data_IF_281323460731
#
_entry.id   IF_281323460731
#
_cell.length_a   1.000
_cell.length_b   1.000
_cell.length_c   1.000
_cell.angle_alpha   90.00
_cell.angle_beta   90.00
_cell.angle_gamma   90.00
#
_symmetry.space_group_name_H-M   'P 1'
#
loop_
_entity.id
_entity.type
_entity.pdbx_description
1 polymer ?
#
# COMPACT_ATOMS: atom_id res chain seq x y z
N UNK A 1 -10.30 -2.01 -21.49
CA UNK A 1 -9.61 -0.78 -21.39
C UNK A 1 -10.33 0.48 -20.46
N UNK A 2 -10.22 0.66 -19.51
CA UNK A 2 -11.14 1.91 -18.51
C UNK A 2 -10.57 3.07 -18.99
N UNK A 3 -12.10 3.38 -19.04
CA UNK A 3 -12.42 5.71 -19.17
C UNK A 3 -11.41 6.05 -18.77
N UNK A 4 -11.37 5.95 -17.22
CA UNK A 4 -10.04 6.90 -16.38
C UNK A 4 -8.86 6.89 -16.62
N UNK A 5 -8.23 6.28 -17.50
CA UNK A 5 -6.66 7.01 -18.03
C UNK A 5 -6.22 7.28 -18.79
N UNK A 6 -7.66 7.40 -20.04
CA UNK A 6 -7.29 8.75 -21.24
C UNK A 6 -7.73 10.07 -20.52
N UNK A 7 -8.46 10.02 -19.44
CA UNK A 7 -8.85 11.71 -19.22
C UNK A 7 -7.49 12.02 -18.35
N UNK A 8 -6.66 11.28 -17.55
CA UNK A 8 -5.67 12.26 -17.18
C UNK A 8 -4.33 11.98 -17.90
N UNK A 9 -4.41 11.58 -18.85
CA UNK A 9 -3.39 11.61 -19.85
C UNK A 9 -3.24 13.11 -20.56
N UNK A 10 -4.74 13.39 -20.80
CA UNK A 10 -4.67 14.94 -21.44
C UNK A 10 -4.20 15.94 -20.34
N UNK A 11 -4.88 15.54 -19.14
CA UNK A 11 -4.66 16.81 -17.75
C UNK A 11 -3.07 16.66 -17.72
N UNK A 12 -2.21 15.77 -18.16
CA UNK A 12 -1.03 15.88 -17.57
C UNK A 12 0.27 16.58 -19.02
N UNK A 13 -0.89 16.22 -20.26
CA UNK A 13 -0.27 17.38 -21.09
C UNK A 13 -0.59 18.28 -21.74
N UNK A 14 -1.71 18.77 -20.57
CA UNK A 14 -2.03 20.17 -20.63
C UNK A 14 -1.58 21.04 -19.20
N UNK A 15 -1.30 20.15 -18.24
CA UNK A 15 -0.35 20.85 -17.10
C UNK A 15 1.23 21.08 -17.62
N UNK A 16 1.62 20.29 -18.38
CA UNK A 16 3.02 20.35 -18.99
C UNK A 16 3.23 21.28 -20.11
N UNK A 17 1.93 21.53 -20.99
CA UNK A 17 2.12 22.34 -21.88
C UNK A 17 1.80 24.23 -21.06
N UNK A 18 1.37 23.93 -20.20
CA UNK A 18 1.08 25.67 -19.51
C UNK A 18 2.63 25.45 -18.96
N UNK A 19 3.25 24.65 -17.93
CA UNK A 19 4.59 24.67 -17.86
C UNK A 19 5.37 25.33 -18.66
N UNK A 20 5.44 24.94 -19.74
CA UNK A 20 6.19 25.39 -20.72
C UNK A 20 6.27 26.78 -21.31
N UNK A 21 4.75 26.91 -21.04
CA UNK A 21 4.36 28.31 -21.83
C UNK A 21 5.19 29.51 -20.74
N UNK A 22 4.61 28.97 -19.60
CA UNK A 22 4.85 29.76 -18.76
C UNK A 22 6.38 30.23 -18.18
N UNK A 23 7.54 28.73 -18.63
CA UNK A 23 8.71 29.00 -18.77
C UNK A 23 9.29 30.02 -19.65
N UNK A 24 8.87 29.58 -20.65
CA UNK A 24 9.02 30.46 -22.21
C UNK A 24 8.75 32.11 -21.91
N UNK A 25 7.30 32.24 -21.06
CA UNK A 25 6.86 33.54 -21.12
C UNK A 25 8.29 34.20 -20.11
N UNK A 26 8.10 33.61 -18.85
CA UNK A 26 9.66 34.36 -17.70
C UNK A 26 10.80 34.48 -18.30
N UNK A 27 11.42 33.34 -19.88
CA UNK A 27 12.46 33.75 -20.10
C UNK A 27 12.29 35.16 -21.19
N UNK A 28 11.38 35.09 -21.91
CA UNK A 28 10.88 36.23 -22.49
C UNK A 28 11.22 38.03 -21.76
N UNK A 29 10.23 38.04 -20.95
CA UNK A 29 10.24 38.66 -19.65
C UNK A 29 11.76 39.19 -19.49
N UNK A 30 12.34 38.37 -18.41
CA UNK A 30 13.90 38.38 -18.02
C UNK A 30 14.41 39.13 -19.20
N UNK A 31 14.85 38.56 -20.68
CA UNK A 31 15.08 38.97 -21.64
C UNK A 31 14.79 40.19 -21.58
N UNK A 32 13.84 40.92 -21.89
CA UNK A 32 12.99 42.20 -22.07
C UNK A 32 14.18 43.13 -20.77
N UNK A 33 13.23 42.72 -19.78
CA UNK A 33 13.64 43.01 -18.60
C UNK A 33 15.70 43.87 -18.61
N UNK A 34 16.14 42.86 -19.13
CA UNK A 34 17.73 43.12 -19.26
C UNK A 34 18.38 43.95 -19.65
N UNK A 35 17.68 44.63 -21.38
CA UNK A 35 17.64 45.71 -22.40
C UNK A 35 16.91 47.20 -21.71
N UNK A 36 16.03 46.91 -20.76
CA UNK A 36 14.85 47.72 -20.64
C UNK A 36 15.54 49.07 -19.66
N UNK A 37 16.32 50.53 -19.96
CA UNK A 37 15.62 51.04 -18.91
C UNK A 37 14.93 52.38 -18.20
N UNK A 38 13.70 52.33 -18.96
CA UNK A 38 12.57 52.62 -18.16
C UNK A 38 12.67 52.09 -16.17
N UNK A 39 12.90 52.62 -15.05
CA UNK A 39 12.28 52.57 -14.63
C UNK A 39 10.66 51.66 -13.95
N UNK A 40 9.85 52.42 -14.42
CA UNK A 40 8.51 52.20 -14.54
C UNK A 40 8.08 50.61 -15.19
N UNK A 41 8.59 50.79 -16.55
CA UNK A 41 8.75 49.19 -17.07
C UNK A 41 9.24 47.94 -16.52
N UNK A 42 10.33 48.56 -15.77
CA UNK A 42 11.78 47.50 -15.07
C UNK A 42 10.40 46.58 -14.47
N UNK A 43 10.06 47.67 -13.17
CA UNK A 43 9.33 47.24 -12.10
C UNK A 43 8.26 46.51 -12.65
N UNK A 44 7.44 46.93 -13.40
CA UNK A 44 6.53 45.90 -13.46
C UNK A 44 7.15 44.49 -14.00
N UNK A 45 7.84 44.39 -15.22
CA UNK A 45 8.61 43.23 -15.78
C UNK A 45 9.16 42.71 -14.24
N UNK A 46 9.94 43.03 -13.73
CA UNK A 46 10.05 42.14 -12.65
C UNK A 46 8.56 41.54 -11.38
N UNK A 47 7.76 42.86 -11.53
CA UNK A 47 6.60 41.87 -10.67
C UNK A 47 5.45 41.04 -11.43
N UNK A 48 5.65 40.63 -12.46
CA UNK A 48 5.28 40.41 -13.92
C UNK A 48 5.87 38.58 -13.53
N UNK A 49 7.53 38.98 -13.41
CA UNK A 49 8.12 37.64 -13.61
C UNK A 49 7.57 36.90 -12.13
N UNK A 50 7.84 37.46 -10.82
CA UNK A 50 7.47 37.12 -9.64
C UNK A 50 5.94 36.45 -9.43
N UNK A 51 4.76 37.16 -10.03
CA UNK A 51 3.63 36.19 -10.27
C UNK A 51 4.07 34.95 -11.21
N UNK A 52 4.67 34.84 -12.42
CA UNK A 52 4.61 33.78 -13.23
C UNK A 52 5.68 32.38 -12.53
N UNK A 53 6.27 33.23 -11.63
CA UNK A 53 7.35 32.29 -11.26
C UNK A 53 6.35 31.56 -9.91
N UNK A 54 5.91 31.97 -9.46
CA UNK A 54 4.94 31.33 -8.38
C UNK A 54 4.25 30.64 -8.82
N UNK A 55 3.32 30.92 -9.92
CA UNK A 55 2.71 30.09 -10.51
C UNK A 55 2.98 28.82 -11.55
N UNK A 56 4.61 28.87 -11.72
CA UNK A 56 5.32 27.99 -12.49
C UNK A 56 5.62 27.26 -11.31
N UNK A 57 5.72 27.12 -10.07
CA UNK A 57 5.87 26.42 -8.82
C UNK A 57 4.71 26.00 -8.36
N UNK A 58 3.80 26.30 -8.55
CA UNK A 58 2.44 25.43 -7.99
C UNK A 58 2.31 24.52 -9.84
N UNK A 59 2.24 25.01 -10.85
CA UNK A 59 2.21 23.81 -11.88
C UNK A 59 3.17 22.95 -11.76
N UNK A 60 4.56 23.22 -11.15
CA UNK A 60 5.69 21.95 -10.93
C UNK A 60 5.14 21.01 -9.72
N UNK A 61 4.62 22.02 -9.19
CA UNK A 61 4.19 21.28 -7.69
C UNK A 61 3.11 20.03 -8.36
N UNK A 62 1.85 20.72 -9.33
CA UNK A 62 1.03 19.60 -9.56
C UNK A 62 1.41 18.67 -10.75
N UNK A 63 2.55 18.79 -11.71
CA UNK A 63 2.90 18.27 -12.35
C UNK A 63 3.80 16.65 -11.83
N UNK A 64 4.61 16.85 -10.77
CA UNK A 64 5.18 16.10 -9.83
C UNK A 64 4.11 14.66 -8.99
N UNK A 65 2.98 15.92 -8.73
CA UNK A 65 2.02 14.84 -8.11
C UNK A 65 1.33 14.21 -8.94
N UNK A 66 0.92 14.27 -10.31
CA UNK A 66 0.07 13.32 -10.96
C UNK A 66 1.05 12.52 -11.72
N UNK A 67 2.59 12.65 -12.12
CA UNK A 67 3.64 11.79 -12.49
C UNK A 67 3.62 10.52 -11.14
N UNK A 68 3.79 10.83 -9.79
CA UNK A 68 3.67 10.44 -8.74
C UNK A 68 2.77 9.16 -8.55
N UNK A 69 1.50 10.10 -9.03
CA UNK A 69 0.31 9.45 -8.75
C UNK A 69 0.37 8.10 -9.76
N UNK A 70 0.64 8.75 -11.28
CA UNK A 70 0.55 7.78 -12.45
C UNK A 70 1.59 6.15 -11.81
N UNK A 71 2.85 6.98 -11.64
CA UNK A 71 3.87 5.36 -11.03
C UNK A 71 3.31 4.58 -9.65
N UNK A 72 2.99 5.39 -8.68
CA UNK A 72 1.81 5.05 -7.98
C UNK A 72 1.08 3.86 -7.87
N UNK A 73 0.27 3.83 -9.38
CA UNK A 73 -0.61 2.81 -10.00
C UNK A 73 -0.01 1.73 -10.25
N UNK A 74 0.95 1.97 -11.44
CA UNK A 74 1.72 0.82 -12.03
C UNK A 74 2.41 0.04 -11.01
N UNK A 75 2.73 0.80 -10.05
CA UNK A 75 3.66 -0.19 -8.69
C UNK A 75 2.43 -0.87 -8.03
N UNK A 76 1.36 -0.55 -8.06
CA UNK A 76 0.23 -1.64 -7.55
C UNK A 76 -0.34 -2.79 -8.13
N UNK A 77 0.60 -2.86 -9.49
CA UNK A 77 0.63 -3.99 -10.31
C UNK A 77 2.17 -4.32 -10.79
N UNK A 78 2.99 -4.00 -9.45
CA UNK A 78 4.30 -5.10 -9.50
C UNK A 78 3.62 -6.43 -8.77
N UNK A 79 4.59 -7.51 -9.30
CA UNK A 79 4.38 -8.81 -8.87
C UNK A 79 3.99 -9.16 -7.22
N UNK A 80 2.54 -9.33 -7.06
CA UNK A 80 1.93 -9.93 -6.13
C UNK A 80 0.64 -10.73 -6.84
N UNK A 81 0.86 -11.38 -7.93
CA UNK A 81 -0.32 -12.04 -8.58
C UNK A 81 -1.16 -13.05 -7.80
N UNK A 82 -0.12 -13.72 -7.10
CA UNK A 82 -0.32 -15.49 -6.30
C UNK A 82 -1.23 -14.45 -5.21
N UNK A 83 -0.65 -13.82 -4.82
CA UNK A 83 -1.17 -13.36 -3.14
C UNK A 83 -2.55 -13.11 -3.52
N UNK A 84 -3.06 -12.28 -4.40
CA UNK A 84 -4.07 -11.62 -5.02
C UNK A 84 -4.96 -12.44 -5.55
N UNK A 85 -4.63 -13.59 -6.15
CA UNK A 85 -5.78 -14.48 -6.78
C UNK A 85 -6.19 -15.22 -5.53
N UNK A 86 -5.36 -15.84 -4.67
CA UNK A 86 -5.58 -16.37 -3.20
C UNK A 86 -6.77 -15.72 -2.47
N UNK A 87 -6.05 -14.16 -1.96
CA UNK A 87 -6.92 -13.46 -1.23
C UNK A 87 -8.49 -13.06 -2.28
N UNK A 88 -8.40 -12.95 -3.56
CA UNK A 88 -9.55 -12.51 -4.11
C UNK A 88 -10.45 -13.81 -4.23
N UNK A 89 -10.21 -15.53 -4.14
CA UNK A 89 -11.15 -16.26 -3.81
C UNK A 89 -11.40 -16.73 -2.65
N UNK A 90 -10.85 -16.11 -1.61
CA UNK A 90 -11.23 -16.42 -0.35
C UNK A 90 -12.01 -15.02 0.25
N UNK A 91 -11.65 -14.25 -0.34
CA UNK A 91 -12.45 -12.40 0.36
C UNK A 91 -14.09 -12.41 -0.25
N UNK A 92 -13.55 -12.75 -2.20
CA UNK A 92 -15.19 -13.13 -2.62
C UNK A 92 -15.90 -13.63 -1.97
N UNK A 93 -16.01 -15.15 -2.15
CA UNK A 93 -16.54 -16.08 -0.98
C UNK A 93 -16.94 -16.15 0.01
N UNK A 94 -16.36 -15.19 1.15
CA UNK A 94 -16.61 -15.32 2.24
C UNK A 94 -16.59 -14.10 2.87
N UNK A 95 -17.97 -14.03 3.87
CA UNK A 95 -17.60 -12.37 5.00
C UNK A 95 -16.79 -12.27 5.70
N UNK A 96 -16.31 -13.25 6.29
CA UNK A 96 -15.32 -13.50 7.19
C UNK A 96 -14.17 -14.34 6.52
N UNK A 97 -12.99 -13.59 6.88
CA UNK A 97 -11.29 -14.33 6.27
C UNK A 97 -10.11 -13.64 7.27
N UNK A 98 -9.56 -14.23 7.77
CA UNK A 98 -8.35 -14.22 8.04
C UNK A 98 -6.87 -14.63 7.23
N UNK A 99 -6.06 -13.55 7.51
CA UNK A 99 -5.17 -13.81 6.12
C UNK A 99 -3.43 -13.65 6.84
N UNK A 100 -2.82 -14.42 6.75
CA UNK A 100 -1.13 -14.30 7.31
C UNK A 100 -0.32 -13.88 5.93
N UNK A 101 0.41 -12.69 5.96
CA UNK A 101 1.12 -12.02 5.06
C UNK A 101 2.74 -12.65 5.77
N UNK A 102 3.47 -13.21 4.98
CA UNK A 102 4.97 -13.54 5.63
C UNK A 102 5.53 -13.13 4.32
N UNK A 103 6.86 -13.13 4.94
CA UNK A 103 8.55 -12.71 3.66
C UNK A 103 9.50 -12.29 4.84
N UNK A 104 10.69 -12.60 4.25
CA UNK A 104 12.09 -12.37 4.48
C UNK A 104 12.40 -11.23 5.70
N UNK A 105 11.95 -10.18 5.67
CA UNK A 105 12.07 -8.88 6.44
C UNK A 105 10.96 -8.06 5.91
N UNK A 106 11.31 -6.81 6.52
CA UNK A 106 9.86 -5.33 6.14
C UNK A 106 10.16 -5.13 4.55
N UNK A 107 11.27 -5.45 4.28
CA UNK A 107 11.50 -4.54 3.33
C UNK A 107 10.89 -5.46 1.43
N UNK A 108 10.10 -6.43 2.11
CA UNK A 108 9.39 -7.29 1.14
C UNK A 108 8.09 -6.65 1.23
N UNK A 109 7.77 -6.19 1.77
CA UNK A 109 6.60 -4.90 1.26
C UNK A 109 5.21 -5.29 2.14
N UNK A 110 5.22 -5.78 3.10
CA UNK A 110 3.87 -6.54 3.62
C UNK A 110 3.15 -5.95 4.21
N UNK A 111 3.64 -4.70 4.42
CA UNK A 111 2.07 -3.20 4.73
C UNK A 111 1.54 -2.59 3.30
N UNK A 112 2.90 -3.19 2.05
CA UNK A 112 2.10 -2.05 1.00
C UNK A 112 1.48 -3.27 0.11
N UNK A 113 1.75 -4.64 0.57
CA UNK A 113 0.80 -5.95 -0.24
C UNK A 113 -0.43 -5.79 0.41
N UNK A 114 -0.56 -5.64 2.22
CA UNK A 114 -2.20 -4.87 2.76
C UNK A 114 -2.85 -4.11 1.59
N UNK A 115 -1.90 -2.88 1.62
CA UNK A 115 -2.78 -1.98 0.66
C UNK A 115 -3.36 -1.77 -0.14
N UNK A 116 -2.12 -2.62 -1.13
CA UNK A 116 -2.82 -3.19 -2.74
C UNK A 116 -3.98 -4.38 -2.67
N UNK A 117 -3.98 -5.03 -1.83
CA UNK A 117 -5.55 -6.03 -1.41
C UNK A 117 -6.56 -5.28 -1.21
N UNK A 118 -6.55 -4.38 -0.01
CA UNK A 118 -7.37 -3.30 0.08
C UNK A 118 -7.78 -2.38 -0.97
N UNK A 119 -7.02 -2.46 -1.87
CA UNK A 119 -7.68 -1.12 -2.67
C UNK A 119 -8.43 -1.68 -4.09
N UNK A 120 -8.12 -3.41 -3.91
CA UNK A 120 -9.06 -4.18 -5.08
C UNK A 120 -9.90 -4.88 -4.38
N UNK A 121 -10.21 -4.66 -3.49
CA UNK A 121 -11.89 -5.08 -2.51
C UNK A 121 -13.05 -4.57 -3.20
N UNK A 122 -14.17 -4.89 -3.69
CA UNK A 122 -14.91 -4.15 -4.17
C UNK A 122 -15.99 -3.20 -3.62
N UNK A 123 -15.92 -4.00 -1.86
CA UNK A 123 -16.80 -2.83 -1.26
C UNK A 123 -16.15 -1.92 -0.49
N UNK A 124 -16.60 -0.97 -0.15
CA UNK A 124 -16.09 0.18 0.58
C UNK A 124 -16.01 -0.38 2.29
N UNK A 125 -14.80 0.04 2.73
CA UNK A 125 -14.54 -0.04 4.47
C UNK A 125 -15.43 1.31 5.11
N UNK A 126 -15.90 1.01 5.64
CA UNK A 126 -16.48 1.94 6.77
C UNK A 126 -15.69 3.16 7.23
N UNK A 127 -14.12 2.36 8.03
CA UNK A 127 -13.23 3.36 8.00
C UNK A 127 -11.98 2.77 7.67
N UNK A 128 -10.62 3.57 7.62
CA UNK A 128 -9.27 3.32 7.71
C UNK A 128 -8.81 1.42 8.16
N UNK A 129 -8.08 0.66 7.88
CA UNK A 129 -7.90 -0.64 8.75
C UNK A 129 -7.48 -0.01 9.67
N UNK A 130 -7.39 -0.61 10.67
CA UNK A 130 -7.52 -1.09 12.17
C UNK A 130 -5.85 -1.95 12.53
N UNK A 131 -5.43 -1.23 12.87
CA UNK A 131 -3.87 -1.08 12.48
C UNK A 131 -3.10 -1.97 14.54
N UNK A 132 -3.18 -2.88 14.81
CA UNK A 132 -2.70 -3.22 16.24
C UNK A 132 -1.38 -3.78 16.01
N UNK A 133 -0.65 -2.86 16.35
CA UNK A 133 1.54 -2.97 16.59
C UNK A 133 1.70 -3.80 17.93
N UNK A 134 2.27 -5.38 17.74
CA UNK A 134 2.60 -5.84 18.73
C UNK A 134 4.15 -5.51 19.54
N UNK A 135 4.49 -4.86 18.37
CA UNK A 135 6.26 -4.39 18.74
C UNK A 135 5.65 -2.89 19.50
N UNK A 136 5.80 -3.27 21.02
CA UNK A 136 5.74 -2.18 21.84
C UNK A 136 7.01 -1.91 23.03
N UNK A 137 8.26 -3.11 22.54
CA UNK A 137 9.46 -2.65 23.05
C UNK A 137 10.49 -3.93 22.35
N UNK A 138 11.61 -3.93 22.29
CA UNK A 138 12.71 -5.21 21.66
C UNK A 138 13.02 -6.50 22.62
N UNK A 139 11.36 -6.59 23.07
CA UNK A 139 11.14 -7.88 23.84
C UNK A 139 9.85 -8.84 23.44
N UNK A 140 10.27 -10.26 23.28
CA UNK A 140 9.06 -10.75 23.09
C UNK A 140 7.83 -10.52 24.33
N UNK A 141 7.03 -10.15 23.60
CA UNK A 141 5.32 -9.55 24.48
C UNK A 141 5.11 -10.52 25.22
N UNK A 142 4.86 -10.00 26.72
CA UNK A 142 3.74 -10.74 27.80
C UNK A 142 2.46 -11.50 27.29
N UNK A 143 1.48 -11.95 27.24
CA UNK A 143 0.16 -12.05 27.22
C UNK A 143 -0.25 -10.58 27.26
N UNK A 144 -0.38 -9.93 28.32
CA UNK A 144 -0.69 -8.64 28.84
C UNK A 144 -0.61 -7.52 28.21
N UNK A 145 0.96 -7.72 27.38
CA UNK A 145 1.06 -6.35 26.31
C UNK A 145 0.42 -6.59 25.16
N UNK A 146 0.22 -8.06 24.64
CA UNK A 146 -0.32 -8.60 23.55
C UNK A 146 -2.17 -7.98 23.52
N UNK A 147 -2.55 -8.05 24.54
CA UNK A 147 -4.26 -8.19 24.55
C UNK A 147 -4.22 -6.01 24.98
N UNK A 148 -2.87 -5.67 25.49
CA UNK A 148 -2.87 -3.81 25.97
C UNK A 148 -3.63 -3.55 24.49
N UNK A 149 -2.65 -3.95 23.58
CA UNK A 149 -2.98 -3.24 22.27
C UNK A 149 -4.05 -3.76 21.89
N UNK A 150 -5.24 -4.68 21.89
CA UNK A 150 -6.00 -4.76 21.23
C UNK A 150 -7.34 -4.03 21.94
N UNK A 151 -6.61 -3.73 23.32
CA UNK A 151 -7.91 -2.86 24.77
C UNK A 151 -7.33 -1.51 23.68
N UNK A 152 -6.77 -0.83 23.26
CA UNK A 152 -6.28 0.39 23.16
C UNK A 152 -7.44 0.42 21.64
N UNK A 153 -7.68 -0.47 20.86
CA UNK A 153 -8.43 -0.12 19.42
C UNK A 153 -9.63 -0.19 19.53
N UNK A 154 -10.61 -1.25 20.37
CA UNK A 154 -11.00 -2.37 20.64
C UNK A 154 -12.35 -2.43 21.71
N UNK A 155 -11.55 -1.91 23.00
CA UNK A 155 -12.17 -1.91 24.26
C UNK A 155 -11.89 -1.01 25.38
N UNK A 156 -11.78 -1.40 26.59
CA UNK A 156 -11.38 -0.40 27.87
C UNK A 156 -10.10 -1.76 28.51
N UNK A 157 -9.77 -0.56 29.69
CA UNK A 157 -8.51 -0.70 29.89
C UNK A 157 -8.77 -2.36 30.91
N UNK A 158 -9.36 -3.15 30.95
CA UNK A 158 -9.53 -4.17 31.97
C UNK A 158 -10.60 -5.05 31.10
N UNK A 159 -10.98 -4.81 30.12
CA UNK A 159 -11.59 -5.77 29.45
C UNK A 159 -11.34 -7.15 28.92
N UNK A 160 -11.77 -8.29 29.20
CA UNK A 160 -11.10 -9.48 28.94
C UNK A 160 -10.99 -9.52 27.37
N UNK A 161 -9.91 -10.71 26.83
CA UNK A 161 -10.00 -11.73 25.44
C UNK A 161 -11.59 -10.91 24.86
N UNK A 162 -12.16 -11.89 25.65
CA UNK A 162 -13.93 -12.33 25.14
C UNK A 162 -14.47 -10.70 24.84
N UNK A 163 -14.43 -10.18 25.97
CA UNK A 163 -15.30 -9.04 25.93
C UNK A 163 -14.74 -7.94 24.80
N UNK A 164 -13.32 -8.18 24.28
CA UNK A 164 -12.77 -7.80 23.47
C UNK A 164 -13.21 -8.37 21.60
N UNK A 165 -13.37 -9.38 21.45
CA UNK A 165 -14.29 -10.17 20.88
C UNK A 165 -15.54 -9.57 20.37
N UNK A 166 -16.29 -9.65 21.70
CA UNK A 166 -17.21 -9.17 21.36
C UNK A 166 -17.52 -8.05 20.36
N UNK A 167 -16.71 -6.78 21.47
CA UNK A 167 -16.74 -5.69 20.44
C UNK A 167 -17.07 -5.45 19.10
N UNK A 168 -15.34 -6.43 19.09
CA UNK A 168 -15.28 -6.51 17.21
C UNK A 168 -16.41 -7.10 16.70
N UNK A 169 -16.81 -8.51 17.48
CA UNK A 169 -18.27 -8.65 16.76
C UNK A 169 -19.53 -7.60 16.24
N UNK A 170 -19.73 -7.24 17.64
CA UNK A 170 -20.97 -5.99 17.90
C UNK A 170 -20.58 -4.89 16.38
N UNK A 171 -19.44 -4.25 16.78
CA UNK A 171 -18.77 -3.25 15.11
C UNK A 171 -19.10 -4.22 13.70
N UNK A 172 -18.27 -5.50 13.70
CA UNK A 172 -18.83 -6.16 12.13
C UNK A 172 -19.92 -6.05 12.15
N UNK A 173 -20.98 -6.38 12.79
CA UNK A 173 -22.97 -6.57 12.54
C UNK A 173 -23.27 -4.85 11.94
N UNK A 174 -22.65 -4.03 11.88
CA UNK A 174 -22.82 -2.59 11.65
C UNK A 174 -22.16 -2.34 10.61
N UNK A 175 -20.79 -2.70 9.84
CA UNK A 175 -20.09 -1.89 8.96
C UNK A 175 -18.37 -2.80 8.78
N UNK A 176 -18.47 -2.93 7.33
CA UNK A 176 -17.27 -3.46 6.80
C UNK A 176 -15.57 -3.07 8.08
N UNK A 177 -15.26 -4.46 8.24
CA UNK A 177 -14.21 -4.23 9.42
C UNK A 177 -12.71 -4.99 9.04
N UNK A 178 -11.91 -3.88 8.76
CA UNK A 178 -10.80 -4.56 8.36
C UNK A 178 -9.74 -4.49 9.46
N UNK A 179 -8.94 -5.54 10.39
CA UNK A 179 -7.75 -5.46 11.53
C UNK A 179 -6.91 -5.91 10.63
N UNK A 180 -5.60 -5.27 11.14
CA UNK A 180 -3.79 -5.77 10.55
C UNK A 180 -3.50 -5.50 11.97
N UNK A 181 -3.02 -6.97 12.05
CA UNK A 181 -1.93 -7.31 13.29
C UNK A 181 -0.76 -7.54 12.81
N UNK A 182 0.07 -6.39 12.81
CA UNK A 182 1.52 -5.86 12.85
C UNK A 182 2.45 -6.92 13.71
N UNK A 183 3.96 -7.17 13.18
CA UNK A 183 4.81 -7.68 14.13
C UNK A 183 3.84 -9.00 15.18
N UNK A 184 3.59 -9.85 14.25
CA UNK A 184 3.52 -11.31 15.03
C UNK A 184 4.48 -12.19 15.10
N UNK A 185 5.66 -11.66 14.50
CA UNK A 185 7.17 -12.31 14.39
C UNK A 185 7.68 -12.00 16.01
N UNK A 186 7.00 -11.20 16.90
CA UNK A 186 7.70 -11.05 17.97
C UNK A 186 7.17 -11.92 19.18
N UNK A 187 5.79 -12.64 18.78
CA UNK A 187 5.19 -13.04 19.54
C UNK A 187 6.04 -14.55 19.29
N UNK A 188 5.40 -15.64 20.56
CA UNK A 188 5.65 -16.91 20.65
C UNK A 188 5.28 -17.46 20.12
N UNK A 189 5.15 -19.20 19.78
CA UNK A 189 3.92 -19.61 19.39
C UNK A 189 2.79 -19.72 19.93
N UNK A 190 3.49 -19.84 21.30
CA UNK A 190 2.17 -20.19 22.03
C UNK A 190 1.14 -18.82 22.68
N UNK A 191 1.92 -17.77 22.21
CA UNK A 191 1.30 -16.21 21.98
C UNK A 191 0.22 -16.22 21.15
N UNK A 192 0.99 -16.68 19.90
CA UNK A 192 0.18 -16.44 18.66
C UNK A 192 -1.09 -17.74 18.64
N UNK A 193 -0.64 -18.71 18.92
CA UNK A 193 -1.86 -19.78 19.10
C UNK A 193 -3.08 -19.16 20.37
N UNK A 194 -2.52 -18.94 21.31
CA UNK A 194 -3.46 -18.06 22.53
C UNK A 194 -4.66 -16.89 21.31
N UNK A 195 -3.77 -15.95 20.84
CA UNK A 195 -4.63 -14.78 20.28
C UNK A 195 -5.74 -15.87 19.32
N UNK A 196 -4.86 -16.60 18.25
CA UNK A 196 -5.96 -17.54 17.61
C UNK A 196 -7.00 -18.04 18.37
N UNK A 197 -6.87 -18.61 19.62
CA UNK A 197 -7.89 -19.26 20.50
C UNK A 197 -8.79 -18.46 21.03
N UNK A 198 -7.97 -17.33 21.63
CA UNK A 198 -9.19 -16.55 22.26
C UNK A 198 -9.71 -15.02 21.65
N UNK A 199 -8.78 -14.77 20.19
CA UNK A 199 -9.87 -13.87 19.62
C UNK A 199 -10.13 -14.47 18.35
N UNK A 200 -9.62 -14.52 17.02
CA UNK A 200 -10.10 -15.12 15.80
C UNK A 200 -11.20 -16.10 16.13
N UNK A 201 -10.90 -17.33 16.48
CA UNK A 201 -11.61 -18.31 16.53
C UNK A 201 -13.27 -18.24 17.03
N UNK A 202 -13.34 -18.24 18.02
CA UNK A 202 -14.91 -17.83 18.66
C UNK A 202 -15.23 -16.33 17.79
N UNK A 203 -14.52 -15.29 17.53
CA UNK A 203 -15.16 -14.01 16.37
C UNK A 203 -15.52 -15.00 15.20
N UNK A 204 -14.49 -16.06 14.32
CA UNK A 204 -14.79 -16.64 12.75
C UNK A 204 -15.99 -17.18 13.28
N UNK A 205 -16.10 -17.96 14.43
CA UNK A 205 -17.11 -18.98 14.59
C UNK A 205 -18.45 -18.49 14.65
N UNK A 206 -18.87 -17.13 15.56
CA UNK A 206 -19.96 -16.33 15.46
C UNK A 206 -20.26 -15.76 14.53
N UNK A 207 -19.26 -15.19 13.79
CA UNK A 207 -19.69 -14.74 12.39
C UNK A 207 -20.05 -15.39 11.40
N UNK A 208 -19.52 -16.78 11.25
CA UNK A 208 -19.84 -17.79 10.32
C UNK A 208 -21.71 -17.89 10.44
N UNK A 209 -21.56 -18.11 11.58
CA UNK A 209 -23.32 -18.42 12.38
C UNK A 209 -24.56 -17.28 11.60
N UNK A 210 -24.12 -16.00 11.62
CA UNK A 210 -24.60 -15.46 10.86
C UNK A 210 -24.55 -14.79 9.65
N UNK A 211 -22.96 -15.32 8.60
CA UNK A 211 -22.62 -14.62 7.45
C UNK A 211 -23.47 -14.56 6.61
N UNK A 212 -24.58 -15.29 6.41
CA UNK A 212 -25.93 -15.01 5.55
C UNK A 212 -27.06 -13.63 5.96
N UNK A 213 -26.72 -13.41 6.58
CA UNK A 213 -27.75 -12.15 7.03
C UNK A 213 -27.17 -10.91 7.34
N UNK A 214 -25.75 -10.93 6.99
CA UNK A 214 -24.76 -9.67 7.18
C UNK A 214 -24.50 -9.44 6.23
N UNK A 215 -24.43 -8.39 5.23
CA UNK A 215 -23.78 -7.65 4.10
C UNK A 215 -22.24 -7.33 4.60
N UNK A 216 -21.59 -7.52 5.31
CA UNK A 216 -20.80 -6.55 5.78
C UNK A 216 -19.56 -7.81 6.35
N UNK A 217 -18.25 -7.52 5.54
CA UNK A 217 -17.11 -8.30 5.83
C UNK A 217 -15.96 -7.80 6.63
N UNK A 218 -15.67 -8.79 7.48
CA UNK A 218 -14.30 -8.73 8.41
C UNK A 218 -13.39 -9.64 7.99
N UNK A 219 -12.73 -8.71 7.36
CA UNK A 219 -11.05 -9.27 7.37
C UNK A 219 -10.07 -8.77 8.39
N UNK A 220 -9.03 -9.84 8.24
CA UNK A 220 -8.13 -9.95 9.87
C UNK A 220 -6.70 -10.21 8.63
N UNK A 221 -5.82 -9.04 9.07
CA UNK A 221 -4.28 -9.44 8.06
C UNK A 221 -3.09 -9.59 9.61
N UNK A 222 -2.59 -10.79 9.25
CA UNK A 222 -1.43 -11.16 10.36
C UNK A 222 -0.13 -10.84 9.59
N UNK A 223 0.53 -9.53 10.06
CA UNK A 223 2.22 -9.93 9.57
C UNK A 223 3.32 -10.22 9.77
N UNK A 224 4.12 -11.47 9.27
CA UNK A 224 5.19 -12.00 9.71
C UNK A 224 6.13 -11.42 8.67
N UNK A 225 6.83 -10.01 9.31
CA UNK A 225 7.90 -9.12 9.04
C UNK A 225 8.97 -10.27 8.90
N UNK A 226 9.33 -11.61 9.50
CA UNK A 226 10.61 -12.31 9.50
C UNK A 226 10.95 -13.42 8.98
N UNK A 227 9.31 -14.09 8.55
CA UNK A 227 8.58 -15.81 8.02
C UNK A 227 9.28 -16.53 9.35
N UNK A 228 9.07 -16.08 10.56
CA UNK A 228 9.45 -17.28 11.12
C UNK A 228 8.02 -18.06 12.07
N UNK A 229 6.55 -17.53 11.02
CA UNK A 229 5.75 -18.58 11.27
C UNK A 229 5.61 -19.55 10.51
N UNK A 230 6.08 -19.74 9.36
CA UNK A 230 6.39 -20.57 8.29
C UNK A 230 6.46 -22.04 9.06
N UNK A 231 7.55 -21.75 10.04
CA UNK A 231 8.04 -23.18 11.09
C UNK A 231 7.26 -23.35 11.85
N UNK A 232 6.14 -22.86 12.10
CA UNK A 232 5.47 -23.05 13.55
C UNK A 232 4.06 -23.81 13.51
N UNK A 233 4.12 -25.14 14.58
CA UNK A 233 2.73 -25.96 14.21
C UNK A 233 1.33 -25.15 14.49
N UNK A 234 1.01 -24.21 13.69
CA UNK A 234 -0.27 -24.00 13.96
C UNK A 234 -0.92 -23.83 11.96
N UNK A 235 -2.38 -24.46 12.50
CA UNK A 235 -2.71 -24.61 10.95
C UNK A 235 -3.21 -23.39 10.23
N UNK A 236 -2.92 -23.57 9.26
CA UNK A 236 -2.89 -22.63 8.31
C UNK A 236 -3.58 -22.97 7.13
N UNK A 237 -4.30 -22.36 6.19
CA UNK A 237 -4.93 -22.98 4.80
C UNK A 237 -3.89 -22.27 4.22
N UNK A 238 -3.15 -23.19 3.21
CA UNK A 238 -2.47 -22.60 2.01
C UNK A 238 -2.95 -22.95 0.62
N UNK A 239 -4.28 -23.53 0.57
CA UNK A 239 -4.68 -23.12 -1.36
C UNK A 239 -6.12 -23.81 -0.33
N UNK A 240 -7.17 -22.79 -1.84
CA UNK A 240 -8.47 -22.53 -1.57
C UNK A 240 -9.11 -24.52 -1.51
N UNK A 241 -9.30 -24.90 -0.49
CA UNK A 241 -10.69 -25.69 -0.54
C UNK A 241 -12.16 -25.19 -0.39
N UNK A 242 -13.30 -26.18 -1.20
CA UNK A 242 -14.31 -25.98 -0.60
C UNK A 242 -14.95 -26.12 0.39
N UNK A 243 -14.53 -27.06 1.65
CA UNK A 243 -14.40 -27.28 2.85
C UNK A 243 -13.89 -26.38 3.27
N UNK A 244 -12.94 -25.23 3.36
CA UNK A 244 -12.49 -24.05 4.46
C UNK A 244 -13.78 -23.74 4.79
N UNK A 245 -13.20 -23.78 6.27
CA UNK A 245 -14.02 -22.60 7.40
C UNK A 245 -12.69 -21.43 7.61
N UNK A 246 -13.58 -20.79 7.62
CA UNK A 246 -13.09 -18.90 8.57
C UNK A 246 -12.37 -19.11 9.64
N UNK A 247 -12.81 -20.66 10.41
CA UNK A 247 -12.19 -20.83 11.79
C UNK A 247 -10.52 -20.61 11.38
N UNK A 248 -10.22 -21.23 10.33
CA UNK A 248 -8.39 -21.45 9.66
C UNK A 248 -8.19 -20.45 9.25
N UNK A 249 -7.22 -19.38 9.77
CA UNK A 249 -6.86 -18.46 8.67
C UNK A 249 -5.86 -18.69 7.24
N UNK A 250 -5.77 -18.12 6.38
CA UNK A 250 -5.38 -18.71 4.94
C UNK A 250 -3.64 -18.36 4.88
N UNK A 251 -2.53 -18.63 5.16
CA UNK A 251 -1.08 -18.54 4.56
C UNK A 251 -1.63 -18.30 2.68
N UNK A 252 -1.19 -16.81 2.90
CA UNK A 252 -0.81 -16.08 1.66
C UNK A 252 0.52 -16.68 0.77
N UNK A 253 0.78 -16.84 -0.10
CA UNK A 253 2.17 -16.80 -0.35
C UNK A 253 2.93 -15.90 -0.27
N UNK A 254 4.20 -16.83 0.04
CA UNK A 254 5.46 -15.75 0.80
C UNK A 254 5.90 -14.43 -0.30
N UNK A 255 6.56 -13.39 0.06
CA UNK A 255 7.43 -12.36 -0.50
C UNK A 255 8.29 -12.66 -1.10
N UNK A 256 8.65 -12.56 -2.55
CA UNK A 256 9.70 -12.89 -2.60
C UNK A 256 10.79 -11.83 -3.71
N UNK A 257 11.50 -11.86 -3.94
CA UNK A 257 12.51 -11.09 -4.60
C UNK A 257 12.10 -10.60 -6.10
N UNK A 258 11.93 -9.76 -6.84
CA UNK A 258 11.55 -9.11 -7.90
C UNK A 258 12.47 -9.19 -8.49
N UNK A 259 12.69 -10.56 -9.56
CA UNK A 259 13.69 -10.67 -10.46
C UNK A 259 13.83 -9.92 -11.69
N UNK A 260 14.66 -9.77 -12.26
CA UNK A 260 15.40 -9.08 -13.40
C UNK A 260 14.31 -9.41 -14.91
N UNK A 261 14.13 -10.70 -14.79
CA UNK A 261 13.70 -10.80 -15.56
C UNK A 261 11.87 -10.68 -15.71
N UNK A 262 11.38 -10.57 -14.39
CA UNK A 262 10.26 -9.87 -14.29
C UNK A 262 9.81 -8.08 -14.20
N UNK A 263 10.89 -7.36 -13.65
CA UNK A 263 10.70 -6.38 -13.96
C UNK A 263 10.98 -5.82 -15.48
N UNK A 264 11.58 -6.58 -15.94
CA UNK A 264 11.89 -6.17 -17.72
C UNK A 264 10.20 -6.73 -18.33
N UNK A 265 9.43 -7.68 -17.90
CA UNK A 265 8.58 -7.70 -18.51
C UNK A 265 7.52 -6.95 -18.29
N UNK A 266 7.31 -6.66 -16.60
CA UNK A 266 6.57 -5.39 -16.07
C UNK A 266 6.62 -3.68 -16.99
N UNK A 267 8.15 -3.69 -17.16
CA UNK A 267 8.17 -2.41 -18.15
C UNK A 267 7.94 -2.87 -19.74
N UNK A 268 8.01 -3.86 -20.28
CA UNK A 268 7.87 -4.28 -21.62
C UNK A 268 5.70 -4.14 -21.50
N UNK A 269 5.48 -4.79 -20.82
CA UNK A 269 3.89 -4.48 -20.81
C UNK A 269 3.53 -3.23 -20.83
N UNK A 270 3.86 -2.26 -20.36
CA UNK A 270 3.65 -0.87 -19.89
C UNK A 270 4.45 -0.14 -20.72
N UNK A 271 4.88 -0.16 -22.09
CA UNK A 271 5.80 0.52 -22.96
C UNK A 271 5.73 1.85 -22.76
N UNK A 272 4.38 2.10 -23.18
CA UNK A 272 3.37 3.70 -23.78
C UNK A 272 3.11 4.13 -22.64
N UNK A 273 2.79 3.94 -20.93
CA UNK A 273 2.16 4.46 -19.99
C UNK A 273 3.46 5.05 -19.00
N UNK A 274 4.26 4.07 -18.80
CA UNK A 274 5.90 4.15 -18.09
C UNK A 274 7.03 5.39 -18.94
N UNK A 275 7.27 6.03 -17.78
CA UNK A 275 7.76 7.00 -18.11
C UNK A 275 9.65 6.75 -18.95
N UNK A 276 9.21 8.06 -20.00
CA UNK A 276 10.97 7.42 -20.88
C UNK A 276 12.24 7.09 -19.89
N UNK A 277 12.34 7.15 -18.58
CA UNK A 277 13.30 6.92 -18.23
C UNK A 277 13.09 5.89 -17.37
N UNK A 278 12.31 4.47 -17.65
CA UNK A 278 11.84 3.32 -17.62
C UNK A 278 12.11 2.56 -19.13
N UNK A 279 11.25 3.45 -20.10
CA UNK A 279 11.55 2.45 -21.32
C UNK A 279 12.29 3.15 -22.64
N UNK A 280 13.38 4.16 -22.88
CA UNK A 280 14.01 4.29 -22.98
C UNK A 280 15.16 3.54 -23.43
N UNK A 281 15.77 2.50 -22.59
CA UNK A 281 16.89 1.58 -22.56
C UNK A 281 16.58 0.37 -21.04
N UNK A 282 15.29 -0.53 -21.06
CA UNK A 282 14.91 -1.06 -20.25
C UNK A 282 16.23 -1.68 -19.42
N UNK A 283 16.80 -2.46 -20.67
CA UNK A 283 18.50 -3.33 -20.06
C UNK A 283 18.70 -2.29 -18.69
N UNK A 284 19.07 -0.98 -19.26
CA UNK A 284 20.06 -0.66 -18.44
C UNK A 284 18.97 0.27 -17.06
N UNK A 285 17.68 0.45 -17.51
CA UNK A 285 16.73 0.92 -16.51
C UNK A 285 16.80 -0.52 -15.42
N UNK A 286 16.72 -1.26 -15.85
CA UNK A 286 16.51 -2.96 -14.95
C UNK A 286 17.70 -2.89 -13.92
N UNK A 287 18.72 -2.87 -14.79
CA UNK A 287 20.16 -2.81 -14.27
C UNK A 287 20.59 -2.02 -12.93
N UNK A 288 19.92 -0.34 -13.38
CA UNK A 288 19.92 0.23 -12.47
C UNK A 288 19.35 -0.43 -10.97
N UNK A 289 17.75 -0.22 -11.26
CA UNK A 289 16.80 -0.79 -10.19
C UNK A 289 17.58 -1.66 -9.64
N UNK A 290 17.82 -2.78 -10.32
CA UNK A 290 18.31 -4.29 -9.57
C UNK A 290 19.66 -3.81 -8.69
N UNK A 291 20.48 -3.05 -8.94
CA UNK A 291 21.68 -2.23 -8.18
C UNK A 291 22.01 -1.83 -6.90
N UNK A 292 20.26 -0.66 -7.02
CA UNK A 292 20.30 0.36 -5.95
C UNK A 292 18.53 -0.18 -4.82
N UNK A 293 18.23 -1.54 -5.20
CA UNK A 293 17.15 -2.57 -4.58
C UNK A 293 17.45 -3.75 -3.86
N UNK A 294 18.69 -3.68 -3.48
CA UNK A 294 19.51 -4.58 -2.48
C UNK A 294 19.57 -5.86 -3.21
N UNK A 295 19.13 -6.16 -4.50
CA UNK A 295 18.71 -7.36 -5.39
C UNK A 295 17.48 -7.92 -5.40
N UNK A 296 16.82 -6.90 -5.96
CA UNK A 296 15.13 -6.91 -6.30
C UNK A 296 14.25 -7.24 -5.01
N UNK A 297 14.46 -6.37 -3.63
CA UNK A 297 13.54 -6.56 -2.57
C UNK A 297 12.84 -5.22 -2.90
N UNK A 298 11.18 -6.38 -3.22
CA UNK A 298 10.14 -4.80 -3.18
C UNK A 298 10.35 -3.96 -2.87
N UNK A 299 10.57 -3.42 -1.56
CA UNK A 299 10.73 -1.79 -1.29
C UNK A 299 11.63 -1.65 -1.80
N UNK A 300 12.76 -1.80 -1.84
CA UNK A 300 13.95 -0.97 -2.33
C UNK A 300 13.85 -0.83 -3.89
N UNK A 301 13.02 -1.80 -4.17
CA UNK A 301 12.91 -1.77 -6.10
C UNK A 301 11.66 -0.75 -6.24
N UNK A 302 11.08 -0.50 -5.67
CA UNK A 302 9.18 0.49 -5.37
C UNK A 302 10.21 1.69 -5.72
N UNK A 303 11.05 1.81 -4.13
CA UNK A 303 11.44 2.93 -4.19
C UNK A 303 13.08 3.29 -5.32
N UNK A 304 13.48 2.69 -5.84
CA UNK A 304 14.54 2.71 -7.13
C UNK A 304 13.78 3.02 -8.37
N UNK A 305 12.82 2.70 -8.63
CA UNK A 305 11.69 3.17 -9.80
C UNK A 305 11.36 4.81 -10.12
N UNK A 306 10.92 5.26 -8.18
CA UNK A 306 10.48 6.33 -7.99
C UNK A 306 11.79 7.13 -8.22
N UNK A 307 12.73 6.86 -7.31
CA UNK A 307 14.16 7.81 -7.87
C UNK A 307 14.24 7.88 -9.40
N UNK A 308 14.49 7.12 -10.33
CA UNK A 308 14.68 6.75 -11.54
C UNK A 308 13.73 7.47 -12.34
N UNK A 309 12.28 7.76 -11.94
CA UNK A 309 11.35 8.63 -12.12
C UNK A 309 11.34 10.03 -11.72
N UNK A 310 12.57 10.32 -11.05
CA UNK A 310 12.08 11.69 -9.40
C UNK A 310 11.01 11.85 -9.58
N UNK A 311 9.97 11.15 -9.09
CA UNK A 311 8.85 10.80 -8.25
C UNK A 311 8.73 10.71 -6.98
N UNK A 312 8.51 11.45 -5.98
CA UNK A 312 8.23 11.27 -4.49
C UNK A 312 7.96 9.83 -4.00
N UNK A 313 8.54 9.29 -3.01
CA UNK A 313 7.80 8.21 -2.24
C UNK A 313 7.04 8.94 -1.71
N UNK A 314 5.69 8.48 -1.52
CA UNK A 314 4.84 8.82 -0.46
C UNK A 314 4.67 7.57 0.23
N UNK A 315 4.90 8.02 1.78
CA UNK A 315 4.77 7.37 2.52
C UNK A 315 3.30 6.77 3.19
N UNK A 316 2.46 7.53 2.73
CA UNK A 316 0.93 7.65 3.05
C UNK A 316 0.56 6.52 1.95
N UNK A 317 1.16 5.92 1.02
CA UNK A 317 1.00 4.58 0.62
C UNK A 317 1.05 3.41 0.95
N UNK A 318 1.78 3.31 2.56
CA UNK A 318 1.65 2.48 2.66
C UNK A 318 1.04 2.41 4.40
N UNK A 319 -0.54 3.39 4.07
CA UNK A 319 -1.11 3.52 5.84
C UNK A 319 -2.78 3.19 5.30
#
# INVERSE_FOLDING_TARGET
MVPYQKIEESEFEELQRDFEQKCELIRRLRIKLSVETDEVLRFKYEKTIEELEFEREQLNAKLRQTKSQQIYRFLLELDYQAQERLFHRFAASHQVSAFLIHGRSRDYGHDWLVNQLLHKITFRLADQPIWINLCSSFRTPSPQEMWREFRRRFGGITDSPQAITQRIYTRWKTQNLCIVVDNINFLSEELFRKLLEELWLPLAIEAEQISSQTPHKLLMFFIDNEDQIADWNIPLADSYEPNWSCCTPVKLPGLEELSTSLLHTWIEDRLFYLPRQLTEDINQAVQVIWENSELGKPLPVMQAICDLCECEWIDAWLK
#
